data_IF_394548801817
#
_entry.id   IF_394548801817
#
_cell.length_a   1.000
_cell.length_b   1.000
_cell.length_c   1.000
_cell.angle_alpha   90.00
_cell.angle_beta   90.00
_cell.angle_gamma   90.00
#
_symmetry.space_group_name_H-M   'P 1'
#
loop_
_entity.id
_entity.type
_entity.pdbx_description
1 polymer ?
#
# COMPACT_ATOMS: atom_id res chain seq x y z
N UNK A 1 12.18 -21.21 -4.63
CA UNK A 1 12.57 -19.42 -4.02
C UNK A 1 11.34 -18.76 -4.32
N UNK A 2 10.61 -18.37 -3.39
CA UNK A 2 9.51 -17.72 -3.71
C UNK A 2 9.56 -16.02 -4.06
N UNK A 3 8.69 -16.36 -5.53
CA UNK A 3 8.26 -15.46 -6.59
C UNK A 3 7.72 -13.75 -5.67
N UNK A 4 7.54 -13.81 -4.72
CA UNK A 4 6.29 -12.72 -3.81
C UNK A 4 7.18 -11.13 -3.95
N UNK A 5 8.24 -11.25 -4.67
CA UNK A 5 8.88 -9.71 -4.75
C UNK A 5 8.65 -9.52 -6.21
N UNK A 6 8.06 -10.18 -7.31
CA UNK A 6 7.88 -9.54 -8.64
C UNK A 6 6.31 -9.07 -8.91
N UNK A 7 6.61 -7.64 -9.93
CA UNK A 7 4.89 -7.43 -10.36
C UNK A 7 3.79 -8.27 -10.55
N UNK A 8 4.47 -9.75 -11.34
CA UNK A 8 3.73 -11.05 -11.11
C UNK A 8 3.02 -11.72 -10.26
N UNK A 9 3.79 -11.39 -9.66
CA UNK A 9 3.08 -11.79 -7.90
C UNK A 9 2.43 -10.96 -6.97
N UNK A 10 3.02 -9.85 -7.01
CA UNK A 10 1.80 -8.56 -6.41
C UNK A 10 0.55 -8.44 -6.84
N UNK A 11 0.67 -8.39 -8.34
CA UNK A 11 -0.43 -8.06 -9.21
C UNK A 11 -1.08 -8.93 -9.39
N UNK A 12 -1.32 -10.74 -8.65
CA UNK A 12 -2.24 -11.89 -8.30
C UNK A 12 -2.84 -11.51 -7.45
N UNK A 13 -1.85 -11.24 -6.07
CA UNK A 13 -2.72 -10.76 -4.85
C UNK A 13 -3.38 -9.55 -4.75
N UNK A 14 -3.42 -8.67 -5.72
CA UNK A 14 -3.97 -7.27 -5.92
C UNK A 14 -5.94 -7.95 -6.55
N UNK A 15 -5.34 -8.76 -6.93
CA UNK A 15 -6.59 -9.10 -8.57
C UNK A 15 -7.34 -10.60 -7.38
N UNK A 16 -6.47 -11.61 -6.83
CA UNK A 16 -7.34 -12.46 -6.18
C UNK A 16 -8.24 -11.35 -4.70
N UNK A 17 -7.36 -11.09 -4.05
CA UNK A 17 -8.12 -10.10 -2.78
C UNK A 17 -8.90 -9.25 -3.36
N UNK A 18 -9.13 -8.51 -4.51
CA UNK A 18 -10.50 -7.83 -5.02
C UNK A 18 -11.23 -8.45 -5.47
N UNK A 19 -11.24 -9.84 -5.45
CA UNK A 19 -12.83 -10.75 -5.58
C UNK A 19 -13.40 -10.63 -7.04
N UNK A 20 -12.81 -10.08 -7.62
CA UNK A 20 -13.74 -9.63 -9.27
C UNK A 20 -12.96 -10.44 -9.92
N UNK A 21 -13.58 -10.90 -11.40
CA UNK A 21 -12.94 -11.49 -12.54
C UNK A 21 -12.08 -10.87 -12.94
N UNK A 22 -11.31 -11.62 -14.47
CA UNK A 22 -10.42 -10.48 -14.69
C UNK A 22 -11.00 -8.66 -15.61
N UNK A 23 -12.09 -9.17 -16.16
CA UNK A 23 -12.40 -8.18 -17.13
C UNK A 23 -12.76 -6.82 -15.70
N UNK A 24 -13.67 -7.49 -15.23
CA UNK A 24 -14.42 -6.27 -14.25
C UNK A 24 -13.09 -5.81 -13.05
N UNK A 25 -12.28 -6.24 -12.82
CA UNK A 25 -10.55 -5.65 -12.11
C UNK A 25 -10.11 -4.95 -13.60
N UNK A 26 -9.76 -5.18 -14.46
CA UNK A 26 -9.55 -4.77 -15.45
C UNK A 26 -10.30 -2.91 -15.90
N UNK A 27 -11.26 -3.11 -15.76
CA UNK A 27 -12.09 -2.34 -15.98
C UNK A 27 -11.24 -0.75 -14.81
N UNK A 28 -10.89 -0.91 -13.70
CA UNK A 28 -10.91 -0.48 -12.30
C UNK A 28 -10.07 0.67 -13.15
N UNK A 29 -9.23 0.30 -13.83
CA UNK A 29 -8.09 1.26 -14.27
C UNK A 29 -7.69 1.04 -16.15
N UNK A 30 -8.66 1.05 -16.41
CA UNK A 30 -8.79 0.86 -18.09
C UNK A 30 -8.47 -0.23 -19.00
N UNK A 31 -7.73 -1.53 -18.24
CA UNK A 31 -7.05 -2.74 -18.92
C UNK A 31 -8.36 -3.53 -19.28
N UNK A 32 -7.90 -4.12 -20.36
CA UNK A 32 -8.69 -5.14 -21.14
C UNK A 32 -8.43 -6.76 -20.57
N UNK A 33 -9.66 -7.42 -20.28
CA UNK A 33 -9.62 -8.93 -19.68
C UNK A 33 -8.15 -9.62 -20.56
N UNK A 34 -7.94 -8.88 -21.60
CA UNK A 34 -6.71 -9.89 -22.23
C UNK A 34 -5.07 -9.30 -21.14
N UNK A 35 -5.14 -8.06 -21.80
CA UNK A 35 -4.20 -7.43 -20.58
C UNK A 35 -3.84 -8.37 -19.27
N UNK A 36 -5.04 -8.30 -18.63
CA UNK A 36 -4.94 -8.88 -17.30
C UNK A 36 -4.46 -9.97 -17.19
N UNK A 37 -4.98 -11.08 -18.09
CA UNK A 37 -3.99 -12.23 -18.59
C UNK A 37 -2.75 -12.55 -18.85
N UNK A 38 -2.52 -11.76 -19.87
CA UNK A 38 -0.95 -11.28 -20.05
C UNK A 38 -0.08 -10.90 -18.83
N UNK A 39 -0.59 -10.17 -17.83
CA UNK A 39 0.58 -9.40 -16.51
C UNK A 39 0.06 -11.11 -15.60
N UNK A 40 -0.53 -11.48 -15.79
CA UNK A 40 -0.97 -12.28 -14.50
C UNK A 40 -0.09 -13.62 -14.62
N UNK A 41 -0.14 -14.30 -16.15
CA UNK A 41 0.69 -15.04 -16.31
C UNK A 41 2.33 -14.62 -16.66
N UNK A 42 2.39 -13.57 -16.50
CA UNK A 42 3.97 -13.00 -17.19
C UNK A 42 4.31 -13.29 -18.39
N UNK A 43 3.19 -13.04 -19.33
CA UNK A 43 3.45 -12.55 -20.41
C UNK A 43 3.79 -11.16 -21.19
N UNK A 44 4.41 -10.31 -19.91
CA UNK A 44 4.53 -9.15 -20.10
C UNK A 44 4.09 -8.32 -19.18
N UNK A 45 4.78 -6.71 -19.13
CA UNK A 45 3.97 -5.99 -18.03
C UNK A 45 3.36 -4.77 -18.57
N UNK A 46 2.54 -3.61 -17.80
CA UNK A 46 2.42 -2.54 -18.58
C UNK A 46 2.86 -1.63 -18.32
N UNK A 47 2.62 -0.56 -19.31
CA UNK A 47 3.82 0.52 -19.52
C UNK A 47 3.97 1.55 -18.13
N UNK A 48 4.48 2.39 -17.97
CA UNK A 48 4.75 3.10 -16.71
C UNK A 48 3.46 3.98 -16.40
N UNK A 49 2.58 4.61 -17.34
CA UNK A 49 1.27 5.24 -17.11
C UNK A 49 0.39 4.23 -16.43
N UNK A 50 0.10 2.57 -17.10
CA UNK A 50 -0.79 1.91 -16.46
C UNK A 50 -0.56 1.63 -15.22
N UNK A 51 0.91 1.33 -14.74
CA UNK A 51 1.47 1.06 -13.52
C UNK A 51 1.16 2.11 -12.69
N UNK A 52 1.04 3.25 -12.65
CA UNK A 52 0.59 4.40 -11.96
C UNK A 52 -1.06 4.64 -11.51
N UNK A 53 -1.74 4.33 -12.98
CA UNK A 53 -3.09 3.76 -12.73
C UNK A 53 -3.94 2.96 -11.76
N UNK A 54 -2.81 1.37 -11.90
CA UNK A 54 -2.87 0.59 -11.24
C UNK A 54 -2.63 0.48 -9.59
N UNK A 55 -1.54 1.29 -9.40
CA UNK A 55 -0.92 1.99 -8.15
C UNK A 55 -2.26 2.71 -7.14
N UNK A 56 -2.48 3.82 -8.11
CA UNK A 56 -3.37 4.55 -7.69
C UNK A 56 -4.59 3.77 -7.08
N UNK A 57 -5.52 3.35 -8.10
CA UNK A 57 -6.57 2.47 -8.24
C UNK A 57 -6.90 1.75 -6.89
N UNK A 58 -5.34 0.35 -6.80
CA UNK A 58 -5.23 -0.09 -6.02
C UNK A 58 -4.75 0.48 -4.27
N UNK A 59 -4.57 1.62 -4.34
CA UNK A 59 -3.65 2.15 -2.93
C UNK A 59 -2.38 1.80 -2.29
N UNK A 60 -1.50 1.13 -3.37
CA UNK A 60 -0.66 0.82 -3.36
C UNK A 60 0.81 1.63 -4.26
N UNK A 61 1.76 1.72 -3.38
CA UNK A 61 2.89 2.23 -4.43
C UNK A 61 3.63 2.03 -5.44
N UNK A 62 3.80 2.44 -6.65
CA UNK A 62 4.89 1.73 -7.94
C UNK A 62 5.39 0.87 -7.56
N UNK A 63 6.16 1.52 -6.76
CA UNK A 63 7.50 0.82 -6.08
C UNK A 63 7.50 -0.50 -5.43
N UNK A 64 5.92 -0.56 -4.81
CA UNK A 64 5.63 -1.71 -4.14
C UNK A 64 4.80 -2.61 -5.56
N UNK A 65 4.04 -2.43 -6.30
CA UNK A 65 3.94 -3.39 -7.35
C UNK A 65 5.03 -3.52 -8.28
N UNK A 66 5.92 -3.02 -8.29
CA UNK A 66 7.34 -3.59 -9.17
C UNK A 66 8.28 -4.32 -8.49
N UNK A 67 8.24 -4.68 -7.10
CA UNK A 67 8.68 -5.53 -6.51
C UNK A 67 10.59 -4.32 -5.78
N UNK A 68 10.73 -3.22 -6.21
CA UNK A 68 11.31 -2.43 -5.42
C UNK A 68 11.17 -1.86 -3.92
N UNK A 69 10.05 -2.29 -2.84
CA UNK A 69 10.12 -1.80 -1.79
C UNK A 69 9.32 -3.28 -1.13
N UNK A 70 9.52 -3.36 -0.02
CA UNK A 70 8.67 -4.29 0.89
C UNK A 70 7.80 -3.49 1.75
N UNK A 71 7.72 -2.39 1.89
CA UNK A 71 6.61 -1.64 2.63
C UNK A 71 5.75 -1.24 2.01
N UNK A 72 5.19 -1.93 1.73
CA UNK A 72 3.17 -1.08 1.10
C UNK A 72 2.94 0.11 1.50
N UNK A 73 3.62 1.39 1.21
CA UNK A 73 3.31 2.65 1.17
C UNK A 73 1.81 2.40 0.54
N UNK A 74 0.68 2.65 1.79
CA UNK A 74 -0.83 1.96 1.36
C UNK A 74 -1.08 3.70 1.54
N UNK A 75 -0.95 4.88 1.38
CA UNK A 75 -1.68 5.86 1.21
C UNK A 75 -1.28 7.11 -0.04
N UNK A 76 -1.74 6.95 -0.84
CA UNK A 76 -1.70 8.24 -1.82
C UNK A 76 -2.21 9.69 -1.25
N UNK A 77 -3.22 9.48 -0.36
CA UNK A 77 -3.79 10.65 0.61
C UNK A 77 -2.61 10.85 1.69
N UNK A 78 -1.43 11.30 1.77
CA UNK A 78 -0.86 12.14 2.79
C UNK A 78 -1.51 13.37 3.12
N UNK A 79 -2.67 13.06 4.08
CA UNK A 79 -3.51 14.29 5.15
C UNK A 79 -1.82 15.08 5.19
N UNK A 80 -2.13 16.24 4.77
CA UNK A 80 -0.70 17.11 4.65
C UNK A 80 -0.38 17.67 6.30
N UNK A 81 -1.16 17.59 7.26
CA UNK A 81 -0.81 18.06 8.33
C UNK A 81 -0.18 16.32 9.09
N UNK A 82 -0.42 15.20 8.65
CA UNK A 82 0.39 13.79 8.94
C UNK A 82 1.27 13.65 8.48
N UNK A 83 1.82 14.20 7.06
CA UNK A 83 3.10 14.39 6.57
C UNK A 83 3.92 15.22 7.20
N UNK A 84 3.58 16.50 7.43
CA UNK A 84 4.17 17.68 8.66
C UNK A 84 4.55 16.82 10.07
N UNK A 85 3.70 16.19 11.04
CA UNK A 85 4.04 15.35 11.74
C UNK A 85 5.17 14.30 11.90
N UNK A 86 4.91 13.37 10.70
CA UNK A 86 6.04 12.44 10.37
C UNK A 86 7.05 12.58 10.59
N UNK A 87 7.49 14.16 9.18
CA UNK A 87 8.59 15.05 9.12
C UNK A 87 9.02 15.43 10.44
N UNK A 88 8.30 15.89 11.58
CA UNK A 88 8.66 16.19 12.74
C UNK A 88 8.97 14.97 13.68
N UNK A 89 8.52 14.14 13.31
CA UNK A 89 8.77 12.96 14.62
C UNK A 89 10.20 11.99 14.16
N UNK A 90 10.63 12.42 13.08
CA UNK A 90 11.73 11.83 12.39
C UNK A 90 13.40 12.76 12.91
N UNK A 91 12.37 13.83 13.86
CA UNK A 91 13.95 14.69 14.77
C UNK A 91 13.72 14.50 16.29
N UNK A 92 12.67 13.43 16.61
CA UNK A 92 12.06 13.81 18.41
C UNK A 92 13.04 12.72 18.89
N UNK A 93 13.28 12.78 20.22
CA UNK A 93 13.68 11.98 20.96
C UNK A 93 12.67 10.69 21.05
N UNK A 94 12.88 9.77 21.89
CA UNK A 94 12.13 8.69 22.55
C UNK A 94 11.26 9.39 23.44
N UNK A 95 11.68 10.04 24.10
CA UNK A 95 11.00 11.01 24.98
C UNK A 95 9.79 11.76 24.79
N UNK A 96 9.75 12.39 23.70
CA UNK A 96 9.01 13.45 22.64
C UNK A 96 8.13 12.45 22.03
N UNK A 97 8.85 11.51 21.28
CA UNK A 97 7.76 10.89 20.21
C UNK A 97 6.72 10.37 21.41
N UNK A 98 7.13 9.71 22.58
CA UNK A 98 5.91 9.40 23.72
C UNK A 98 4.83 10.34 24.16
N UNK A 99 5.54 11.87 23.64
CA UNK A 99 4.48 12.38 24.42
C UNK A 99 3.41 12.49 23.44
N UNK A 100 3.77 12.63 22.28
CA UNK A 100 2.80 12.73 20.67
C UNK A 100 2.42 11.62 20.71
N UNK A 101 2.19 10.47 20.98
CA UNK A 101 1.49 9.28 21.15
C UNK A 101 0.53 9.53 22.28
N UNK A 102 0.90 9.43 23.59
CA UNK A 102 0.34 9.93 24.92
C UNK A 102 -1.13 10.72 24.31
N UNK A 103 -0.49 11.94 23.72
CA UNK A 103 -1.37 13.07 23.19
C UNK A 103 -2.81 12.64 21.94
N UNK A 104 -2.00 11.61 21.52
CA UNK A 104 -2.74 11.16 20.35
C UNK A 104 -3.72 10.32 20.51
N UNK A 105 -3.21 9.02 21.40
CA UNK A 105 -4.39 8.38 21.93
C UNK A 105 -5.12 9.21 23.07
N UNK A 106 -4.92 10.38 23.57
CA UNK A 106 -5.93 10.85 24.64
C UNK A 106 -6.86 12.09 23.62
N UNK A 107 -6.72 12.07 22.52
CA UNK A 107 -7.50 13.25 21.82
C UNK A 107 -8.33 12.15 20.52
N UNK A 108 -7.69 10.99 20.48
CA UNK A 108 -8.23 10.06 19.81
C UNK A 108 -8.58 8.65 19.58
N UNK A 109 -8.93 8.53 20.85
CA UNK A 109 -8.60 6.93 21.27
C UNK A 109 -9.51 6.05 20.90
N UNK A 110 -10.62 6.24 20.14
CA UNK A 110 -10.98 5.04 19.37
C UNK A 110 -10.29 5.11 18.03
N UNK A 111 -9.06 5.05 17.62
CA UNK A 111 -8.22 4.89 16.67
C UNK A 111 -7.11 4.19 17.76
N UNK A 112 -6.89 4.21 18.61
CA UNK A 112 -6.22 3.31 19.64
C UNK A 112 -6.65 2.13 20.49
N UNK A 113 -7.75 1.94 20.21
CA UNK A 113 -8.53 0.84 20.94
C UNK A 113 -8.18 -0.43 19.31
N UNK A 114 -6.74 -0.50 19.80
CA UNK A 114 -7.20 -1.82 18.77
C UNK A 114 -5.39 -3.31 18.98
N UNK A 115 -4.72 -2.37 19.42
CA UNK A 115 -3.70 -3.10 18.76
C UNK A 115 -2.25 -1.85 19.52
N UNK A 116 -1.86 -2.67 20.86
CA UNK A 116 -0.78 -2.03 21.53
C UNK A 116 0.57 -2.74 20.56
N UNK A 117 1.48 -2.75 19.73
CA UNK A 117 2.42 -3.69 19.43
C UNK A 117 3.23 -4.16 20.26
N UNK A 118 3.23 -3.24 21.60
CA UNK A 118 3.98 -3.67 22.23
C UNK A 118 3.99 -5.00 23.05
N UNK A 119 3.11 -4.95 23.36
CA UNK A 119 2.24 -6.25 24.27
C UNK A 119 2.16 -7.18 23.83
N UNK A 120 3.86 -8.06 23.00
CA UNK A 120 3.56 -9.59 23.01
C UNK A 120 4.53 -10.11 24.73
N UNK A 121 3.94 -10.78 25.11
CA UNK A 121 4.41 -11.51 26.21
C UNK A 121 5.66 -12.62 25.94
#
# INVERSE_FOLDING_TARGET
MSDTFTFRSRFNSLYEESGLNQEDFGKKFGASKSQVFHWRNGGGEPDSEMLKEIAKVTGVSVDWLVGKSNNVDTNPQKNPDLAYLSRAGDKMTPDEAKKLHDLAALLFPQYFTGDDPGESK
#
